data_IF_964879417491
#
_entry.id   IF_964879417491
#
_cell.length_a   1.000
_cell.length_b   1.000
_cell.length_c   1.000
_cell.angle_alpha   90.00
_cell.angle_beta   90.00
_cell.angle_gamma   90.00
#
_symmetry.space_group_name_H-M   'P 1'
#
loop_
_entity.id
_entity.type
_entity.pdbx_description
1 polymer ?
#
# COMPACT_ATOMS: atom_id res chain seq x y z
N UNK A 1 0.52 10.90 -15.00
CA UNK A 1 0.42 10.56 -13.23
C UNK A 1 -0.95 9.16 -12.95
N UNK A 2 -0.76 8.70 -12.13
CA UNK A 2 -1.02 7.60 -12.22
C UNK A 2 -1.62 7.25 -10.21
N UNK A 3 -2.79 6.86 -10.03
CA UNK A 3 -3.20 6.45 -8.71
C UNK A 3 -3.55 5.18 -8.54
N UNK A 4 -3.27 4.47 -7.54
CA UNK A 4 -3.70 3.50 -6.67
C UNK A 4 -4.50 2.83 -5.85
N UNK A 5 -5.07 2.50 -5.37
CA UNK A 5 -6.01 2.13 -4.33
C UNK A 5 -4.54 0.95 -2.99
N UNK A 6 -4.68 1.34 -2.09
CA UNK A 6 -4.01 0.30 -1.71
C UNK A 6 -4.84 0.14 -0.25
N UNK A 7 -5.29 -1.62 -0.62
CA UNK A 7 -6.80 -2.42 0.20
C UNK A 7 -5.95 -3.43 1.00
N UNK A 8 -6.48 -3.64 2.00
CA UNK A 8 -6.29 -4.88 2.48
C UNK A 8 -8.19 -5.56 2.40
N UNK A 9 -7.71 -7.14 2.08
CA UNK A 9 -8.24 -7.99 1.59
C UNK A 9 -9.44 -8.30 3.06
N UNK A 10 -10.63 -8.62 3.44
CA UNK A 10 -11.19 -8.90 4.58
C UNK A 10 -12.09 -9.98 4.09
N UNK A 11 -12.13 -11.09 4.79
CA UNK A 11 -13.22 -12.40 4.20
C UNK A 11 -14.11 -12.29 5.65
N UNK A 12 -15.14 -12.91 5.71
CA UNK A 12 -16.21 -13.09 6.26
C UNK A 12 -17.10 -13.64 5.94
N UNK A 13 -17.88 -14.31 6.79
CA UNK A 13 -19.24 -15.31 6.58
C UNK A 13 -20.25 -14.49 6.97
N UNK A 14 -21.07 -14.64 5.99
CA UNK A 14 -22.69 -14.13 6.42
C UNK A 14 -23.91 -14.86 5.98
N UNK A 15 -24.51 -15.23 6.81
CA UNK A 15 -25.78 -16.21 6.48
C UNK A 15 -25.08 -17.26 5.94
N UNK A 16 -24.07 -18.31 6.91
CA UNK A 16 -23.65 -19.33 6.02
C UNK A 16 -22.49 -19.15 4.40
N UNK A 17 -22.45 -17.82 3.61
CA UNK A 17 -21.42 -17.39 2.97
C UNK A 17 -20.50 -16.62 3.05
N UNK A 18 -19.51 -17.37 2.09
CA UNK A 18 -18.40 -16.52 2.26
C UNK A 18 -18.26 -15.21 1.19
N UNK A 19 -18.18 -14.03 2.17
CA UNK A 19 -17.85 -12.86 1.19
C UNK A 19 -16.57 -11.96 1.43
N UNK A 20 -15.93 -11.29 0.34
CA UNK A 20 -14.56 -10.59 0.12
C UNK A 20 -15.24 -8.95 0.28
N UNK A 21 -14.68 -8.70 1.01
CA UNK A 21 -14.37 -6.98 0.80
C UNK A 21 -12.95 -6.46 0.88
N UNK A 22 -12.75 -5.69 -0.11
CA UNK A 22 -11.50 -4.78 0.24
C UNK A 22 -11.40 -3.57 0.32
N UNK A 23 -11.00 -3.42 1.37
CA UNK A 23 -10.92 -2.12 2.81
C UNK A 23 -9.97 -1.38 1.88
N UNK A 24 -9.80 -0.48 1.69
CA UNK A 24 -9.26 0.75 1.40
C UNK A 24 -8.79 1.71 2.46
N UNK A 25 -7.11 1.57 2.72
CA UNK A 25 -6.52 1.64 3.62
C UNK A 25 -5.26 3.17 3.23
N UNK A 26 -5.22 3.55 2.13
CA UNK A 26 -4.73 4.31 1.31
C UNK A 26 -4.91 4.26 -0.03
N UNK A 27 -3.81 5.55 -0.79
CA UNK A 27 -3.67 5.23 -1.89
C UNK A 27 -1.95 5.44 -2.17
N UNK A 28 -1.51 4.83 -3.36
CA UNK A 28 -0.07 5.43 -4.52
C UNK A 28 -0.39 5.91 -5.31
N UNK A 29 0.45 6.82 -5.46
CA UNK A 29 0.77 8.19 -6.05
C UNK A 29 1.79 7.69 -7.28
N UNK A 30 2.11 7.95 -8.25
CA UNK A 30 3.49 7.70 -9.63
C UNK A 30 3.28 8.75 -10.20
N UNK A 31 3.88 9.71 -10.05
CA UNK A 31 4.48 10.95 -10.53
C UNK A 31 4.50 10.56 -12.38
N UNK A 32 4.69 11.20 -13.40
CA UNK A 32 4.90 11.38 -14.71
C UNK A 32 6.56 11.37 -14.65
N UNK A 33 7.34 11.52 -13.43
CA UNK A 33 8.72 11.13 -13.58
C UNK A 33 8.96 9.27 -12.86
N UNK A 34 8.25 8.61 -12.67
CA UNK A 34 8.30 7.50 -12.19
C UNK A 34 8.31 7.33 -10.56
N UNK A 35 8.49 8.91 -9.81
CA UNK A 35 8.54 8.93 -8.18
C UNK A 35 7.34 8.42 -7.94
N UNK A 36 7.36 7.74 -6.84
CA UNK A 36 6.13 7.04 -6.03
C UNK A 36 5.91 7.18 -4.50
N UNK A 37 5.12 7.83 -3.94
CA UNK A 37 4.32 7.83 -3.04
C UNK A 37 2.94 7.16 -2.38
N UNK A 38 3.29 6.91 -1.19
CA UNK A 38 1.87 6.33 -0.22
C UNK A 38 1.08 7.56 0.73
N UNK A 39 0.37 7.47 0.42
CA UNK A 39 -0.76 8.10 1.44
C UNK A 39 -1.68 7.41 2.26
N UNK A 40 -1.42 7.37 3.50
CA UNK A 40 -2.44 6.68 4.42
C UNK A 40 -3.35 7.58 4.94
N UNK A 41 -4.61 6.72 5.32
CA UNK A 41 -5.76 7.24 5.37
C UNK A 41 -5.72 7.54 7.06
N UNK A 42 -4.99 6.69 7.75
CA UNK A 42 -4.95 6.96 9.66
C UNK A 42 -3.82 7.91 9.63
N UNK A 43 -2.81 8.60 8.79
CA UNK A 43 -1.93 9.19 8.94
C UNK A 43 -1.95 10.60 7.49
N UNK A 44 -3.04 11.15 8.26
CA UNK A 44 -3.53 12.38 7.11
C UNK A 44 -2.19 13.51 7.27
N UNK A 45 -2.33 13.75 5.97
CA UNK A 45 -1.15 14.90 5.63
C UNK A 45 0.13 14.46 5.89
N UNK A 46 0.31 13.17 5.83
CA UNK A 46 1.93 12.52 5.99
C UNK A 46 1.62 11.73 3.93
N UNK A 47 3.01 11.92 3.38
CA UNK A 47 2.95 11.41 2.24
C UNK A 47 4.69 10.79 2.54
N UNK A 48 4.55 9.43 2.32
CA UNK A 48 5.30 8.94 2.10
C UNK A 48 6.69 8.50 0.74
N UNK A 49 7.42 8.74 0.40
CA UNK A 49 8.30 8.60 -0.43
C UNK A 49 8.83 7.28 -0.65
N UNK A 50 8.28 6.59 -1.75
CA UNK A 50 8.25 5.35 -1.98
C UNK A 50 9.95 4.91 -3.06
N UNK A 51 11.22 4.21 -2.52
CA UNK A 51 12.02 3.59 -3.26
C UNK A 51 12.61 2.66 -2.86
N UNK A 52 13.16 1.90 -3.79
CA UNK A 52 13.81 0.74 -3.13
C UNK A 52 15.10 0.37 -2.69
N UNK A 53 14.36 -0.89 -1.62
CA UNK A 53 15.22 -0.94 -0.13
C UNK A 53 16.55 -1.24 -0.60
N UNK A 54 17.33 -0.63 0.17
CA UNK A 54 19.14 -0.61 0.18
C UNK A 54 19.27 -1.74 0.58
N UNK A 55 19.96 -3.05 -0.18
CA UNK A 55 20.93 -3.83 -0.20
C UNK A 55 21.44 -4.22 1.36
N UNK A 56 21.12 -5.30 2.23
CA UNK A 56 21.64 -5.53 3.29
C UNK A 56 23.34 -6.15 2.82
N UNK A 57 24.21 -6.08 3.59
CA UNK A 57 25.46 -6.24 3.02
C UNK A 57 25.57 -7.00 4.04
N UNK A 58 25.72 -8.33 3.65
CA UNK A 58 25.86 -10.07 4.06
C UNK A 58 27.39 -9.60 4.60
N UNK A 59 27.63 -9.03 6.01
CA UNK A 59 28.82 -9.56 6.45
C UNK A 59 28.70 -11.21 6.71
N UNK A 60 29.91 -11.58 5.66
CA UNK A 60 30.02 -13.12 5.71
C UNK A 60 30.86 -13.09 6.84
N UNK A 61 30.55 -14.00 7.53
CA UNK A 61 31.67 -14.77 8.71
C UNK A 61 32.36 -15.64 8.42
#
# INVERSE_FOLDING_TARGET
MKFEDICTKKTFVVNGQEKTTWLKCGTLRTTDEGKRFIELNHLPNISFFVFEQKKKEENET
#
